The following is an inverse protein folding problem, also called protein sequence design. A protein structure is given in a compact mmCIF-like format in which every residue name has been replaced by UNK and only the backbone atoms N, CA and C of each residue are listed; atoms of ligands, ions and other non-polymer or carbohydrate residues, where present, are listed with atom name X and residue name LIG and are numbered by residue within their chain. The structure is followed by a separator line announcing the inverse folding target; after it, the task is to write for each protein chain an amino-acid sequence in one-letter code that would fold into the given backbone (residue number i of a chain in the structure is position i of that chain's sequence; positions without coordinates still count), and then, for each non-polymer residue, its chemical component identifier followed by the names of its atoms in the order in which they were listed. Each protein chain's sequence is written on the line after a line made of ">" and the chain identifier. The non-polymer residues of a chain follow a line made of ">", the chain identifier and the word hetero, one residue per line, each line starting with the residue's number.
data_IF_597011462427
#
_entry.id   IF_597011462427
#
_cell.length_a   1.000
_cell.length_b   1.000
_cell.length_c   1.000
_cell.angle_alpha   90.00
_cell.angle_beta   90.00
_cell.angle_gamma   90.00
#
_symmetry.space_group_name_H-M   'P 1'
#
loop_
_entity.id
_entity.type
_entity.pdbx_description
1 polymer ?
#
# COMPACT_ATOMS: atom_id res chain seq x y z
N UNK A 1 -16.98 1.11 -0.91
CA UNK A 1 -16.22 1.72 -0.02
C UNK A 1 -15.67 2.91 -1.03
N UNK A 2 -15.60 4.12 -0.19
CA UNK A 2 -14.75 5.38 -0.73
C UNK A 2 -12.97 5.82 -0.53
N UNK A 3 -13.27 6.63 -1.11
CA UNK A 3 -11.12 6.95 -1.47
C UNK A 3 -10.94 7.28 -0.09
N UNK A 4 -11.79 7.56 0.84
CA UNK A 4 -10.90 7.91 2.24
C UNK A 4 -10.94 6.80 3.07
N UNK A 5 -11.85 5.46 3.14
CA UNK A 5 -11.82 4.14 3.79
C UNK A 5 -10.44 3.32 2.90
N UNK A 6 -10.55 3.46 1.47
CA UNK A 6 -9.22 2.67 0.97
C UNK A 6 -8.37 3.58 1.65
N UNK A 7 -7.99 4.93 1.80
CA UNK A 7 -6.55 4.90 2.20
C UNK A 7 -6.68 4.81 3.89
N UNK A 8 -7.53 5.08 4.60
CA UNK A 8 -7.31 4.55 6.04
C UNK A 8 -7.82 2.82 6.04
N UNK A 9 -8.04 2.17 5.35
CA UNK A 9 -7.28 0.91 5.35
C UNK A 9 -6.43 0.22 5.23
N UNK A 10 -5.96 0.80 4.08
CA UNK A 10 -4.47 0.71 3.09
C UNK A 10 -3.08 0.90 3.85
N UNK A 11 -3.89 2.29 5.01
CA UNK A 11 -2.84 2.67 6.32
C UNK A 11 -2.49 2.10 7.89
N UNK A 12 -3.81 1.43 7.80
CA UNK A 12 -3.86 0.11 8.82
C UNK A 12 -2.83 -1.21 8.61
N UNK A 13 -3.18 -1.37 6.95
CA UNK A 13 -2.63 -2.95 6.08
C UNK A 13 -0.68 -2.30 6.50
N UNK A 14 -0.43 -1.22 5.80
CA UNK A 14 0.77 -0.83 5.34
C UNK A 14 1.59 -0.73 7.13
N UNK A 15 1.05 -0.64 8.41
CA UNK A 15 1.55 -0.17 9.64
C UNK A 15 2.38 -1.58 9.97
N UNK A 16 1.58 -2.77 9.61
CA UNK A 16 2.12 -3.68 9.79
C UNK A 16 3.76 -4.48 8.57
N UNK A 17 3.22 -3.40 7.89
CA UNK A 17 4.76 -3.56 7.18
C UNK A 17 5.97 -2.61 6.78
N UNK A 18 7.09 -3.27 7.22
CA UNK A 18 8.20 -2.23 7.44
C UNK A 18 9.57 -2.89 6.57
N UNK A 19 9.57 -2.63 5.99
CA UNK A 19 10.38 -3.96 4.89
C UNK A 19 12.17 -2.56 5.29
N UNK A 20 13.08 -3.62 5.85
CA UNK A 20 14.44 -3.19 6.56
C UNK A 20 13.71 -1.96 7.49
N UNK A 21 13.23 -2.06 8.63
CA UNK A 21 12.52 -1.60 9.71
C UNK A 21 11.76 0.15 9.06
N UNK A 22 11.73 0.23 7.82
CA UNK A 22 10.76 1.41 7.02
C UNK A 22 10.01 1.36 7.01
N UNK A 23 9.00 2.64 7.62
CA UNK A 23 7.40 2.15 7.35
C UNK A 23 7.13 2.71 5.71
N UNK A 24 6.29 2.31 5.07
CA UNK A 24 5.61 2.20 3.99
C UNK A 24 4.47 3.05 4.59
N UNK A 25 4.22 4.56 3.54
CA UNK A 25 3.41 5.38 3.47
C UNK A 25 2.43 5.20 2.71
N UNK A 26 1.17 5.72 2.57
CA UNK A 26 0.37 6.35 1.55
C UNK A 26 0.51 7.43 0.92
N UNK A 27 1.33 7.78 0.03
CA UNK A 27 1.29 9.25 -1.39
C UNK A 27 -0.32 10.19 -1.03
N UNK A 28 -0.18 11.34 0.10
CA UNK A 28 -1.81 12.28 0.33
C UNK A 28 -1.53 12.74 -1.22
N UNK A 29 -0.88 13.51 -1.88
CA UNK A 29 -1.12 14.07 -2.63
C UNK A 29 -2.07 13.86 -4.13
N UNK A 30 -1.62 12.00 -4.25
CA UNK A 30 -2.20 11.27 -5.19
C UNK A 30 -2.79 10.32 -4.85
N UNK A 31 -3.54 9.93 -3.89
CA UNK A 31 -3.18 8.88 -3.23
C UNK A 31 -4.00 7.07 -3.67
N UNK A 32 -5.26 7.79 -3.75
CA UNK A 32 -5.84 6.77 -5.01
C UNK A 32 -6.65 6.88 -5.74
N UNK A 33 -6.76 5.79 -7.19
CA UNK A 33 -7.55 5.75 -8.11
C UNK A 33 -8.42 4.83 -8.17
N UNK A 34 -9.21 4.60 -8.55
CA UNK A 34 -10.74 3.56 -8.52
C UNK A 34 -10.58 3.27 -10.12
N UNK A 35 -10.44 2.18 -10.21
CA UNK A 35 -10.70 1.66 -12.35
C UNK A 35 -11.38 0.17 -12.44
N UNK A 36 -11.78 -0.01 -12.98
CA UNK A 36 -13.16 -1.22 -12.86
C UNK A 36 -13.25 -1.25 -11.71
N UNK A 37 -13.06 -2.95 -10.88
CA UNK A 37 -12.76 -3.43 -9.21
C UNK A 37 -11.94 -3.16 -8.80
N UNK A 38 -10.88 -2.35 -8.69
CA UNK A 38 -9.61 -2.29 -8.39
C UNK A 38 -9.09 -1.06 -7.96
N UNK A 39 -8.86 -0.92 -6.94
CA UNK A 39 -8.42 0.28 -5.80
C UNK A 39 -6.77 0.58 -6.27
N UNK A 40 -5.94 1.55 -7.10
CA UNK A 40 -4.72 2.30 -6.91
C UNK A 40 -4.32 3.20 -5.74
N UNK A 41 -3.82 2.43 -4.80
CA UNK A 41 -2.91 3.37 -3.61
C UNK A 41 -1.54 3.79 -4.10
N UNK A 42 -1.43 4.90 -4.31
CA UNK A 42 0.09 5.29 -4.17
C UNK A 42 0.77 5.71 -2.91
N UNK A 43 1.72 5.07 -2.58
CA UNK A 43 2.69 4.33 -1.46
C UNK A 43 4.10 4.84 -2.26
N UNK A 44 4.41 5.26 -0.83
CA UNK A 44 6.16 5.52 -0.81
C UNK A 44 6.76 5.24 0.53
N UNK A 45 8.03 4.81 0.49
CA UNK A 45 9.10 4.38 1.86
C UNK A 45 8.82 6.16 2.59
N UNK A 46 9.24 6.27 4.04
CA UNK A 46 9.87 7.39 4.68
C UNK A 46 11.34 7.97 4.49
N UNK A 47 11.93 6.94 4.21
CA UNK A 47 13.58 6.48 4.05
C UNK A 47 13.77 5.78 2.78
N UNK A 48 15.25 5.97 2.35
CA UNK A 48 15.00 5.22 1.07
C UNK A 48 15.80 3.82 1.97
N UNK A 49 15.45 2.69 1.64
CA UNK A 49 15.65 1.01 1.85
C UNK A 49 16.84 0.85 1.26
N UNK A 50 18.22 -0.44 1.90
CA UNK A 50 18.98 -0.80 1.38
C UNK A 50 18.96 -1.92 -0.01
N UNK A 51 17.79 -2.45 0.62
CA UNK A 51 17.31 -3.38 -0.75
C UNK A 51 15.67 -3.35 -1.46
N UNK A 52 15.83 -2.91 -2.04
CA UNK A 52 14.46 -2.52 -3.17
C UNK A 52 13.81 -3.59 -3.13
N UNK A 53 14.41 -4.95 -3.28
CA UNK A 53 13.22 -6.00 -3.63
C UNK A 53 12.64 -6.15 -2.29
N UNK A 54 13.10 -6.07 -1.09
CA UNK A 54 12.01 -6.15 0.38
C UNK A 54 11.23 -5.28 0.18
N UNK A 55 11.07 -3.92 0.29
CA UNK A 55 9.83 -3.19 -0.42
C UNK A 55 8.98 -3.45 -1.43
N UNK A 56 9.13 -4.53 -2.38
CA UNK A 56 8.33 -4.87 -3.09
C UNK A 56 7.63 -6.02 -2.59
N UNK A 57 8.64 -7.38 -2.27
CA UNK A 57 8.03 -8.29 -1.26
C UNK A 57 6.85 -7.89 -0.05
N UNK A 58 6.76 -6.81 0.67
CA UNK A 58 6.27 -6.12 1.55
C UNK A 58 4.88 -5.65 1.02
N UNK A 59 5.18 -5.23 -0.30
CA UNK A 59 3.72 -4.60 -0.92
C UNK A 59 2.95 -6.00 -1.34
N UNK A 60 3.70 -7.08 -2.11
CA UNK A 60 2.92 -8.11 -2.53
C UNK A 60 2.01 -8.70 -1.37
N UNK A 61 2.73 -8.76 -0.36
CA UNK A 61 2.32 -9.64 1.00
C UNK A 61 1.02 -8.41 1.40
N UNK A 62 1.08 -7.19 1.54
CA UNK A 62 0.20 -6.24 2.14
C UNK A 62 -0.80 -6.49 0.99
N UNK A 63 -1.13 -6.41 -0.21
CA UNK A 63 -2.14 -6.80 -1.57
C UNK A 63 -2.66 -8.00 -1.50
N UNK A 64 -2.13 -9.26 -0.94
CA UNK A 64 -2.72 -10.60 -0.26
C UNK A 64 -3.58 -10.25 0.98
N UNK A 65 -2.98 -9.85 2.18
CA UNK A 65 -3.66 -9.83 2.87
C UNK A 65 -4.64 -8.91 2.92
N UNK A 66 -4.86 -7.77 1.91
CA UNK A 66 -5.92 -6.96 1.62
C UNK A 66 -7.26 -7.61 1.14
N UNK A 67 -6.73 -8.36 0.07
CA UNK A 67 -7.34 -9.37 -0.73
C UNK A 67 -8.22 -10.47 -0.13
N UNK A 68 -7.43 -11.16 0.92
CA UNK A 68 -8.17 -12.43 1.31
C UNK A 68 -8.74 -12.11 2.95
N UNK A 69 -8.54 -10.64 3.50
CA UNK A 69 -9.23 -10.70 4.66
C UNK A 69 -10.42 -9.78 4.38
N UNK A 70 -10.17 -8.55 3.53
CA UNK A 70 -11.15 -7.42 3.27
C UNK A 70 -11.93 -7.79 2.08
N UNK A 71 -11.70 -8.92 0.96
CA UNK A 71 -12.19 -8.98 -0.01
C UNK A 71 -12.38 -7.70 -1.04
N UNK A 72 -11.08 -7.08 -0.91
CA UNK A 72 -11.03 -5.92 -1.39
C UNK A 72 -10.05 -5.93 -2.65
N UNK A 73 -9.63 -5.15 -3.77
CA UNK A 73 -8.74 -5.62 -4.60
C UNK A 73 -7.90 -4.36 -4.97
N UNK A 74 -7.01 -3.81 -4.12
CA UNK A 74 -6.13 -3.39 -3.88
C UNK A 74 -4.26 -3.55 -4.39
N UNK A 75 -3.97 -2.69 -5.65
CA UNK A 75 -3.05 -2.69 -5.68
C UNK A 75 -1.72 -1.55 -5.07
N UNK A 76 -0.59 -1.48 -4.35
CA UNK A 76 -0.01 -0.69 -4.20
C UNK A 76 0.94 -0.27 -5.08
N UNK A 77 0.84 1.00 -5.25
CA UNK A 77 1.84 1.77 -6.25
C UNK A 77 2.78 2.67 -6.13
N UNK A 78 4.08 2.29 -6.17
CA UNK A 78 5.04 2.62 -5.59
C UNK A 78 4.78 4.23 -6.50
N UNK A 79 5.46 5.22 -5.52
CA UNK A 79 5.54 6.85 -5.76
C UNK A 79 7.18 7.20 -5.57
N UNK A 80 7.90 7.82 -6.26
CA UNK A 80 9.04 8.03 -6.15
C UNK A 80 9.19 9.91 -5.63
#
# INVERSE_FOLDING_TARGET
>A
MNEEQVIELSQRYLDKWKPDGVPIQVATDRAVKHEGNSWYVSVRLTEAVPRQYHYFDALADAEIDTVDTEHLDVMFVPVG
#
